data_IF_138460914547
#
_entry.id   IF_138460914547
#
_cell.length_a   1.000
_cell.length_b   1.000
_cell.length_c   1.000
_cell.angle_alpha   90.00
_cell.angle_beta   90.00
_cell.angle_gamma   90.00
#
_symmetry.space_group_name_H-M   'P 1'
#
loop_
_entity.id
_entity.type
_entity.pdbx_description
1 polymer ?
#
# COMPACT_ATOMS: atom_id res chain seq x y z
N UNK A 1 58.90 -8.51 25.38
CA UNK A 1 58.05 -7.13 25.16
C UNK A 1 56.67 -7.38 24.47
N UNK A 2 55.93 -7.61 25.55
CA UNK A 2 54.52 -8.20 25.21
C UNK A 2 53.49 -6.79 25.09
N UNK A 3 53.37 -6.45 23.57
CA UNK A 3 52.15 -5.68 23.24
C UNK A 3 50.87 -6.25 23.85
N UNK A 4 50.01 -5.17 24.74
CA UNK A 4 48.77 -5.50 25.58
C UNK A 4 47.64 -4.71 24.15
N UNK A 5 47.54 -5.61 23.56
CA UNK A 5 46.17 -5.23 22.78
C UNK A 5 45.06 -4.91 23.45
N UNK A 6 44.60 -3.81 24.11
CA UNK A 6 43.61 -3.25 24.72
C UNK A 6 42.08 -3.15 22.93
N UNK A 7 41.56 -4.13 23.63
CA UNK A 7 40.85 -4.63 22.75
C UNK A 7 39.38 -3.39 22.76
N UNK A 8 39.23 -2.26 22.14
CA UNK A 8 38.09 -1.16 22.70
C UNK A 8 37.03 -1.60 22.42
N UNK A 9 35.84 -2.19 23.26
CA UNK A 9 34.35 -3.07 22.39
C UNK A 9 33.77 -1.40 22.56
N UNK A 10 33.37 -1.53 21.87
CA UNK A 10 32.45 -0.25 21.54
C UNK A 10 30.84 -0.47 21.40
N UNK A 11 30.37 -0.35 22.77
CA UNK A 11 28.75 -0.74 22.80
C UNK A 11 28.33 0.61 22.11
N UNK A 12 27.28 0.56 21.32
CA UNK A 12 26.82 1.28 21.19
C UNK A 12 25.29 1.71 22.14
N UNK A 13 25.65 3.07 22.80
CA UNK A 13 24.85 3.08 23.98
C UNK A 13 23.58 3.39 23.75
N UNK A 14 22.24 2.27 23.41
CA UNK A 14 21.29 2.35 23.75
C UNK A 14 20.91 4.09 24.46
N UNK A 15 20.19 4.42 23.86
CA UNK A 15 19.82 5.86 24.21
C UNK A 15 18.49 5.27 25.11
N UNK A 16 18.52 5.07 26.31
CA UNK A 16 17.89 4.39 27.09
C UNK A 16 16.80 5.48 27.44
N UNK A 17 15.58 6.16 26.83
CA UNK A 17 14.37 6.19 27.26
C UNK A 17 13.59 5.81 28.32
N UNK A 18 13.12 6.59 29.61
CA UNK A 18 12.22 5.86 30.12
C UNK A 18 10.69 5.90 29.78
N UNK A 19 10.37 4.72 29.81
CA UNK A 19 8.90 4.19 29.59
C UNK A 19 7.88 5.07 31.04
N UNK A 20 6.91 5.53 29.94
CA UNK A 20 5.82 6.07 30.66
C UNK A 20 4.50 5.91 30.02
N UNK A 21 3.60 5.54 30.92
CA UNK A 21 2.23 5.89 30.14
C UNK A 21 1.55 7.07 29.93
N UNK A 22 1.09 7.25 28.72
CA UNK A 22 0.03 8.61 27.91
C UNK A 22 -1.79 8.76 29.19
N UNK A 23 -1.57 9.23 29.99
CA UNK A 23 -2.68 9.73 31.30
C UNK A 23 -4.27 10.51 30.59
N UNK A 24 -3.76 11.19 29.58
CA UNK A 24 -5.07 11.97 28.96
C UNK A 24 -4.46 11.98 27.22
N UNK A 25 -5.93 12.34 26.28
CA UNK A 25 -5.87 12.45 25.45
C UNK A 25 -5.17 13.58 24.86
N UNK A 26 -4.12 13.40 23.74
CA UNK A 26 -3.01 13.94 23.80
C UNK A 26 -2.86 14.32 22.26
N UNK A 27 -2.47 15.34 21.79
CA UNK A 27 -1.99 15.77 20.12
C UNK A 27 -0.39 15.12 20.04
N UNK A 28 -0.05 14.37 18.82
CA UNK A 28 1.05 14.44 18.71
C UNK A 28 1.47 15.44 17.78
N UNK A 29 2.87 16.20 17.52
CA UNK A 29 3.14 17.56 17.16
C UNK A 29 4.11 16.60 16.83
N UNK A 30 4.56 17.31 15.18
CA UNK A 30 5.88 16.80 14.26
C UNK A 30 7.26 17.57 14.64
N UNK A 31 7.08 18.43 15.54
CA UNK A 31 7.94 19.77 16.27
C UNK A 31 7.15 20.43 17.33
N UNK A 32 7.94 20.96 18.07
CA UNK A 32 7.89 21.39 19.45
C UNK A 32 6.99 22.78 19.33
N UNK A 33 5.80 22.69 18.45
CA UNK A 33 4.97 23.78 17.79
C UNK A 33 3.51 23.31 18.45
N UNK A 34 3.01 23.91 18.63
CA UNK A 34 1.39 23.62 18.71
C UNK A 34 0.17 23.97 17.80
N UNK A 35 1.03 24.36 16.61
CA UNK A 35 0.39 24.48 15.53
C UNK A 35 -0.78 23.75 15.10
N UNK A 36 -1.85 24.00 14.34
CA UNK A 36 -2.96 23.10 13.80
C UNK A 36 -2.20 22.49 12.51
N UNK A 37 -1.13 22.34 12.01
CA UNK A 37 -0.66 22.34 10.90
C UNK A 37 0.50 21.08 11.33
N UNK A 38 1.34 20.97 12.41
CA UNK A 38 2.07 20.72 13.11
C UNK A 38 1.46 18.83 13.60
N UNK A 39 0.33 18.57 13.69
CA UNK A 39 -0.33 18.12 14.34
C UNK A 39 -0.94 16.73 13.31
N UNK A 40 -0.01 15.17 13.89
CA UNK A 40 0.20 14.21 12.84
C UNK A 40 -0.43 13.27 13.95
N UNK A 41 -1.61 13.27 15.08
CA UNK A 41 -2.01 12.24 15.75
C UNK A 41 -2.47 12.58 16.81
N UNK A 42 -2.97 11.76 17.43
CA UNK A 42 -4.01 11.95 18.69
C UNK A 42 -3.32 10.05 19.46
N UNK A 43 -2.69 10.33 20.72
CA UNK A 43 -2.48 8.96 21.82
C UNK A 43 -3.52 9.08 22.91
N UNK A 44 -4.05 8.19 23.23
CA UNK A 44 -5.08 8.24 24.15
C UNK A 44 -4.59 7.64 25.73
N UNK A 45 -5.62 7.95 26.56
CA UNK A 45 -4.85 7.47 27.57
C UNK A 45 -4.94 5.64 28.08
N UNK A 46 -3.29 5.42 28.58
CA UNK A 46 -3.24 3.91 28.26
C UNK A 46 -1.81 4.01 27.92
N UNK A 47 -1.80 4.72 26.33
CA UNK A 47 -0.56 4.32 25.75
C UNK A 47 1.00 4.13 26.20
N UNK A 48 1.27 3.39 25.85
CA UNK A 48 3.25 3.54 26.52
C UNK A 48 3.52 4.35 25.44
N UNK A 49 4.69 4.65 26.24
CA UNK A 49 5.69 6.21 25.28
C UNK A 49 7.10 6.38 26.00
N UNK A 50 7.90 5.95 25.21
CA UNK A 50 9.63 6.25 25.63
C UNK A 50 9.86 7.60 25.67
N UNK A 51 10.10 8.07 26.24
CA UNK A 51 10.31 9.58 26.85
C UNK A 51 11.75 9.59 26.39
N UNK A 52 12.16 10.50 25.60
CA UNK A 52 13.49 11.10 25.62
C UNK A 52 14.20 12.27 25.94
N UNK A 53 13.99 13.83 25.57
CA UNK A 53 14.21 15.00 26.12
C UNK A 53 12.99 15.26 26.13
N UNK A 54 13.08 16.62 27.02
CA UNK A 54 12.32 17.95 26.99
C UNK A 54 12.96 18.61 25.89
N UNK A 55 12.45 19.69 24.92
CA UNK A 55 12.66 20.66 24.31
C UNK A 55 12.63 21.85 25.44
N UNK A 56 13.39 22.58 24.22
CA UNK A 56 13.83 24.23 25.30
C UNK A 56 12.97 24.86 26.35
N UNK A 57 11.58 24.83 26.05
CA UNK A 57 10.34 25.38 26.64
C UNK A 57 9.66 24.62 28.02
N UNK A 58 10.34 23.34 27.86
CA UNK A 58 10.08 22.24 28.50
C UNK A 58 8.28 22.08 28.39
N UNK A 59 7.59 22.66 27.56
CA UNK A 59 6.31 22.12 27.42
C UNK A 59 5.71 20.66 26.85
N UNK A 60 7.08 20.78 26.07
CA UNK A 60 6.80 19.12 24.94
C UNK A 60 8.10 18.48 25.59
N UNK A 61 7.89 17.11 25.00
CA UNK A 61 8.84 15.89 25.23
C UNK A 61 8.71 15.51 24.24
N UNK A 62 9.97 14.94 23.04
CA UNK A 62 10.79 14.26 22.68
C UNK A 62 10.12 12.73 22.93
N UNK A 63 9.67 12.06 22.08
CA UNK A 63 8.78 10.85 22.41
C UNK A 63 8.62 9.69 21.02
N UNK A 64 9.12 8.63 21.88
CA UNK A 64 8.94 7.55 20.65
C UNK A 64 8.03 6.39 21.11
N UNK A 65 7.19 5.93 19.84
CA UNK A 65 5.95 5.44 19.97
C UNK A 65 6.38 4.10 19.31
N UNK A 66 5.55 2.91 19.58
CA UNK A 66 5.49 1.91 19.11
C UNK A 66 4.53 1.74 18.38
N UNK A 67 3.65 2.03 17.34
CA UNK A 67 2.42 1.34 16.68
C UNK A 67 2.26 0.50 15.42
N UNK A 68 1.44 -0.10 15.10
CA UNK A 68 1.24 -0.95 13.94
C UNK A 68 0.68 0.19 12.80
N UNK A 69 1.11 -0.19 11.71
CA UNK A 69 0.71 0.50 10.14
C UNK A 69 0.27 -0.67 9.24
N UNK A 70 -0.94 -0.67 8.95
CA UNK A 70 -1.05 -1.43 7.70
C UNK A 70 0.14 -1.71 6.61
N UNK A 71 0.53 -2.58 6.18
CA UNK A 71 1.94 -2.80 5.10
C UNK A 71 1.22 -1.78 4.12
N UNK A 72 0.04 -1.62 3.45
CA UNK A 72 -0.51 -0.99 2.35
C UNK A 72 -0.67 0.01 2.72
N UNK A 73 -0.60 0.63 3.82
CA UNK A 73 -0.59 2.59 4.12
C UNK A 73 0.83 2.97 3.75
N UNK A 74 1.81 2.14 3.92
CA UNK A 74 3.12 2.27 3.65
C UNK A 74 4.02 2.33 2.66
N UNK A 75 4.30 3.46 1.37
CA UNK A 75 4.89 3.71 0.47
C UNK A 75 5.70 2.35 -0.26
N UNK A 76 6.64 1.77 1.04
CA UNK A 76 7.38 0.81 0.60
C UNK A 76 7.12 -0.66 0.90
N UNK A 77 5.57 -0.68 1.01
CA UNK A 77 5.17 -2.28 0.80
C UNK A 77 4.40 -2.08 -0.59
N UNK A 78 4.27 -0.85 -1.29
CA UNK A 78 3.83 -0.85 -2.76
C UNK A 78 4.64 -1.07 -3.99
N UNK A 79 4.96 -1.67 -4.34
CA UNK A 79 5.80 -1.45 -5.80
C UNK A 79 4.83 -2.30 -6.77
N UNK A 80 4.70 -0.89 -7.40
CA UNK A 80 3.91 -1.12 -9.20
C UNK A 80 4.84 -1.71 -10.14
N UNK A 81 4.61 -2.76 -10.71
CA UNK A 81 4.88 -3.65 -11.71
C UNK A 81 4.58 -2.93 -12.60
N UNK A 82 5.84 -3.04 -14.01
CA UNK A 82 5.07 -3.08 -15.28
C UNK A 82 4.37 -4.00 -16.40
N UNK A 83 3.45 -3.56 -17.49
CA UNK A 83 3.00 -4.34 -18.14
C UNK A 83 4.15 -5.71 -18.22
N UNK A 84 3.50 -7.11 -18.72
CA UNK A 84 4.28 -7.73 -18.78
C UNK A 84 4.00 -8.82 -17.85
N UNK A 85 4.69 -7.77 -16.77
CA UNK A 85 4.66 -8.78 -15.42
C UNK A 85 3.66 -9.84 -14.62
N UNK A 86 3.96 -10.55 -14.06
CA UNK A 86 3.27 -11.61 -13.48
C UNK A 86 3.20 -11.29 -12.22
N UNK A 87 1.95 -11.31 -11.65
CA UNK A 87 1.80 -10.77 -9.71
C UNK A 87 0.57 -11.83 -9.32
N UNK A 88 0.95 -12.28 -8.01
CA UNK A 88 -0.05 -13.33 -7.14
C UNK A 88 -0.66 -12.42 -6.05
N UNK A 89 -1.75 -12.10 -6.13
CA UNK A 89 -2.45 -12.14 -4.71
C UNK A 89 -3.68 -13.11 -4.82
N UNK A 90 -3.24 -13.48 -2.95
CA UNK A 90 -4.37 -14.71 -2.47
C UNK A 90 -4.11 -16.24 -3.47
N UNK A 91 -4.94 -16.48 -4.34
CA UNK A 91 -5.50 -17.52 -5.33
C UNK A 91 -5.09 -16.90 -6.72
N UNK A 92 -5.41 -15.74 -6.90
CA UNK A 92 -5.51 -15.15 -8.05
C UNK A 92 -3.79 -14.75 -8.66
N UNK A 93 -3.48 -15.32 -9.70
CA UNK A 93 -2.28 -14.82 -10.55
C UNK A 93 -3.09 -14.16 -11.76
N UNK A 94 -2.05 -12.74 -11.80
CA UNK A 94 -2.32 -11.89 -12.74
C UNK A 94 -1.48 -11.27 -13.72
N UNK A 95 -1.49 -11.15 -14.49
CA UNK A 95 -0.65 -10.80 -16.01
C UNK A 95 -1.01 -9.96 -16.76
N UNK A 96 -0.87 -8.39 -16.35
CA UNK A 96 -1.08 -7.73 -17.51
C UNK A 96 -0.50 -7.20 -18.95
N UNK A 97 -1.12 -7.72 -20.02
CA UNK A 97 -0.04 -8.24 -21.39
C UNK A 97 -0.58 -6.96 -21.77
N UNK A 98 -1.03 -6.26 -22.12
CA UNK A 98 -1.22 -5.24 -23.14
C UNK A 98 -2.63 -4.23 -22.29
N UNK A 99 -1.52 -2.48 -22.65
CA UNK A 99 -2.84 -1.43 -21.64
C UNK A 99 -2.27 -0.21 -23.60
N UNK A 100 -3.33 -0.45 -23.71
CA UNK A 100 -3.73 0.79 -24.96
C UNK A 100 -4.13 2.33 -24.33
N UNK A 101 -3.93 3.52 -24.41
CA UNK A 101 -4.77 5.20 -24.37
C UNK A 101 -5.09 5.61 -25.24
N UNK A 102 -6.45 5.72 -25.36
CA UNK A 102 -7.14 6.79 -26.28
C UNK A 102 -7.96 7.85 -25.61
N UNK A 103 -7.02 9.27 -25.46
CA UNK A 103 -8.10 10.14 -25.16
C UNK A 103 -8.00 9.58 -23.84
N UNK A 104 -9.34 9.83 -23.03
CA UNK A 104 -9.76 9.50 -21.84
C UNK A 104 -9.73 7.94 -21.33
N UNK A 105 -9.61 7.28 -22.26
CA UNK A 105 -9.98 6.03 -22.12
C UNK A 105 -8.82 5.21 -22.09
N UNK A 106 -8.83 4.26 -21.22
CA UNK A 106 -7.62 3.23 -21.29
C UNK A 106 -8.46 1.86 -21.21
N UNK A 107 -8.02 1.31 -22.39
CA UNK A 107 -8.21 -0.56 -22.98
C UNK A 107 -6.61 -1.32 -22.14
N UNK A 108 -7.35 -2.25 -21.30
CA UNK A 108 -6.31 -3.36 -21.04
C UNK A 108 -6.49 -4.41 -21.35
N UNK A 109 -5.77 -5.48 -21.29
CA UNK A 109 -5.80 -7.23 -21.53
C UNK A 109 -5.11 -7.99 -20.53
N UNK A 110 -5.93 -8.39 -19.33
CA UNK A 110 -5.37 -8.79 -18.20
C UNK A 110 -5.68 -10.53 -18.20
N UNK A 111 -4.80 -11.14 -18.22
CA UNK A 111 -5.10 -12.72 -17.89
C UNK A 111 -5.03 -12.74 -16.10
N UNK A 112 -6.21 -13.31 -15.85
CA UNK A 112 -6.12 -14.08 -14.38
C UNK A 112 -6.23 -15.48 -14.61
N UNK A 113 -5.20 -15.77 -13.29
CA UNK A 113 -5.59 -17.45 -13.22
C UNK A 113 -5.32 -17.83 -11.91
N UNK A 114 -6.54 -18.84 -11.92
CA UNK A 114 -6.79 -19.80 -10.89
C UNK A 114 -5.62 -20.31 -10.39
N UNK A 115 -4.75 -20.05 -9.50
CA UNK A 115 -3.50 -20.88 -8.62
C UNK A 115 -3.91 -22.32 -7.86
N UNK A 116 -5.12 -21.82 -7.52
CA UNK A 116 -5.79 -23.07 -6.89
C UNK A 116 -5.79 -24.66 -7.40
N UNK A 117 -5.40 -25.45 -6.66
CA UNK A 117 -5.50 -26.90 -7.24
C UNK A 117 -6.81 -27.18 -6.99
N UNK A 118 -7.73 -27.41 -6.31
CA UNK A 118 -9.31 -27.21 -6.42
C UNK A 118 -10.45 -26.71 -5.80
N UNK A 119 -10.04 -25.58 -5.59
CA UNK A 119 -11.18 -24.33 -5.47
C UNK A 119 -10.82 -23.44 -7.26
N UNK A 120 -12.48 -23.18 -7.21
CA UNK A 120 -12.94 -22.33 -7.93
C UNK A 120 -12.81 -20.57 -7.36
N UNK A 121 -12.18 -19.84 -8.36
CA UNK A 121 -12.55 -18.57 -8.49
C UNK A 121 -13.20 -17.71 -9.06
N UNK A 122 -13.41 -16.97 -8.10
CA UNK A 122 -14.73 -15.75 -8.44
C UNK A 122 -14.09 -14.75 -8.85
N UNK A 123 -14.11 -14.23 -10.20
CA UNK A 123 -13.62 -13.15 -11.11
C UNK A 123 -14.44 -12.07 -11.16
N UNK A 124 -14.29 -10.57 -10.24
CA UNK A 124 -14.95 -9.94 -11.37
C UNK A 124 -14.12 -8.64 -10.92
N UNK A 125 -14.12 -8.05 -12.46
CA UNK A 125 -12.82 -6.97 -12.80
C UNK A 125 -13.92 -5.40 -12.15
N UNK A 126 -15.14 -5.83 -11.56
CA UNK A 126 -15.33 -4.69 -11.24
C UNK A 126 -15.45 -4.78 -9.86
N UNK A 127 -15.04 -5.39 -8.97
CA UNK A 127 -15.03 -5.20 -7.61
C UNK A 127 -13.50 -5.82 -7.05
N UNK A 128 -12.64 -6.44 -8.16
CA UNK A 128 -11.89 -6.97 -7.72
C UNK A 128 -10.00 -5.95 -8.46
N UNK A 129 -10.63 -5.04 -9.14
CA UNK A 129 -9.64 -4.31 -10.32
C UNK A 129 -10.45 -2.73 -9.75
N UNK A 130 -9.29 -2.14 -9.87
CA UNK A 130 -9.35 -0.38 -9.97
C UNK A 130 -8.27 -0.05 -10.45
N UNK A 131 -8.53 1.36 -11.40
CA UNK A 131 -7.37 1.86 -12.42
C UNK A 131 -7.57 3.36 -11.64
N UNK A 132 -6.10 3.86 -11.56
CA UNK A 132 -5.96 4.99 -10.77
C UNK A 132 -4.65 5.82 -11.44
N UNK A 133 -5.37 6.79 -12.05
CA UNK A 133 -4.49 8.02 -12.51
C UNK A 133 -4.01 9.19 -11.25
N UNK A 134 -2.97 10.15 -11.79
CA UNK A 134 -2.53 10.49 -10.46
C UNK A 134 -3.40 12.03 -10.49
N UNK A 135 -3.48 12.31 -9.10
CA UNK A 135 -4.62 13.51 -8.63
C UNK A 135 -6.15 12.94 -8.77
N UNK A 136 -5.78 11.50 -7.99
CA UNK A 136 -7.39 11.35 -7.68
C UNK A 136 -8.35 10.79 -8.50
N UNK A 137 -7.75 11.07 -10.06
CA UNK A 137 -8.46 10.52 -11.16
C UNK A 137 -8.87 9.54 -11.99
N UNK A 138 -9.76 8.62 -11.08
CA UNK A 138 -10.19 7.66 -11.57
C UNK A 138 -10.75 7.38 -12.45
N UNK A 139 -10.42 5.79 -13.01
CA UNK A 139 -11.14 5.55 -13.98
C UNK A 139 -12.24 4.29 -13.36
N UNK A 140 -13.46 4.80 -14.08
CA UNK A 140 -14.34 3.83 -14.22
C UNK A 140 -15.00 2.71 -14.44
N UNK A 141 -14.69 1.52 -14.36
CA UNK A 141 -15.03 0.37 -15.50
C UNK A 141 -16.38 0.46 -16.24
N UNK A 142 -15.70 0.30 -17.91
CA UNK A 142 -17.10 0.48 -18.68
C UNK A 142 -17.80 -1.07 -18.87
N UNK A 143 -19.24 -1.45 -17.70
CA UNK A 143 -19.85 -2.00 -18.00
C UNK A 143 -19.95 -2.94 -19.79
N UNK A 144 -20.15 -2.14 -20.55
CA UNK A 144 -20.95 -2.22 -21.55
C UNK A 144 -19.49 -2.51 -22.90
N UNK A 145 -18.56 -2.59 -22.82
CA UNK A 145 -17.73 -2.70 -23.60
C UNK A 145 -17.03 -4.06 -22.92
N UNK A 146 -15.83 -4.70 -23.79
CA UNK A 146 -14.92 -5.89 -23.64
C UNK A 146 -15.86 -7.02 -23.05
N UNK A 147 -14.34 -7.66 -22.61
CA UNK A 147 -14.94 -9.22 -21.65
C UNK A 147 -14.81 -9.39 -20.29
N UNK A 148 -15.63 -10.04 -19.79
CA UNK A 148 -15.06 -10.40 -17.81
C UNK A 148 -15.36 -9.51 -17.32
N UNK A 149 -16.19 -8.15 -17.33
CA UNK A 149 -16.50 -7.03 -16.35
C UNK A 149 -16.88 -7.20 -15.22
N UNK A 150 -17.68 -8.73 -15.34
CA UNK A 150 -18.91 -8.92 -14.55
C UNK A 150 -18.24 -10.35 -13.93
N UNK A 151 -19.28 -10.99 -13.11
CA UNK A 151 -18.66 -12.39 -12.33
C UNK A 151 -18.12 -13.16 -13.60
N UNK A 152 -16.67 -13.84 -13.44
CA UNK A 152 -15.97 -15.08 -14.22
C UNK A 152 -15.90 -15.98 -13.06
N UNK A 153 -16.54 -17.43 -13.01
CA UNK A 153 -15.97 -18.61 -12.49
C UNK A 153 -14.82 -19.15 -12.99
N UNK A 154 -13.60 -18.92 -12.80
CA UNK A 154 -12.26 -19.66 -13.17
C UNK A 154 -12.47 -21.14 -12.18
N UNK A 155 -12.11 -22.13 -13.57
CA UNK A 155 -11.86 -23.52 -12.77
C UNK A 155 -10.33 -23.57 -11.90
N UNK A 156 -10.11 -24.78 -10.87
CA UNK A 156 -8.95 -24.81 -10.64
C UNK A 156 -7.63 -24.80 -11.59
N UNK A 157 -6.68 -24.23 -11.62
CA UNK A 157 -5.38 -24.04 -12.63
C UNK A 157 -5.90 -23.51 -13.91
N UNK A 158 -7.23 -23.34 -14.09
CA UNK A 158 -7.68 -22.94 -15.59
C UNK A 158 -7.36 -21.22 -15.70
N UNK A 159 -7.80 -20.73 -16.50
CA UNK A 159 -7.61 -19.44 -16.84
C UNK A 159 -8.65 -18.09 -17.65
N UNK A 160 -8.84 -16.78 -17.03
CA UNK A 160 -9.79 -15.91 -18.80
C UNK A 160 -8.40 -14.81 -18.89
N UNK A 161 -8.61 -14.57 -20.11
CA UNK A 161 -8.29 -12.94 -20.69
C UNK A 161 -9.13 -12.00 -20.79
N UNK A 162 -9.49 -10.90 -19.51
CA UNK A 162 -9.90 -10.20 -19.77
C UNK A 162 -9.75 -8.54 -20.25
N UNK A 163 -10.83 -8.46 -20.81
CA UNK A 163 -10.21 -7.03 -21.85
C UNK A 163 -11.05 -6.16 -21.37
N UNK A 164 -10.65 -5.01 -20.43
CA UNK A 164 -11.22 -4.49 -19.56
C UNK A 164 -11.31 -2.34 -20.26
N UNK A 165 -12.47 -1.91 -20.39
CA UNK A 165 -12.73 -0.08 -20.84
C UNK A 165 -12.40 0.35 -19.16
N UNK A 166 -11.61 1.27 -18.90
CA UNK A 166 -11.65 2.16 -18.04
C UNK A 166 -11.96 3.66 -18.73
N UNK A 167 -13.08 4.25 -18.23
CA UNK A 167 -13.58 5.84 -18.88
C UNK A 167 -12.98 6.38 -17.57
N UNK A 168 -11.76 8.12 -17.97
CA UNK A 168 -11.06 8.79 -16.85
C UNK A 168 -12.09 10.03 -17.33
N UNK A 169 -12.67 11.07 -16.05
CA UNK A 169 -12.86 12.44 -16.30
C UNK A 169 -12.27 13.41 -17.05
N UNK A 170 -10.82 12.95 -17.28
CA UNK A 170 -10.06 13.67 -17.75
C UNK A 170 -8.37 12.87 -18.87
N UNK A 171 -7.76 12.96 -19.37
CA UNK A 171 -6.71 12.10 -20.39
C UNK A 171 -5.58 12.14 -18.84
N UNK A 172 -5.84 10.70 -18.47
CA UNK A 172 -5.23 10.01 -17.46
C UNK A 172 -3.38 9.50 -17.61
N UNK A 173 -2.62 10.32 -16.51
CA UNK A 173 -1.21 10.40 -16.72
C UNK A 173 -0.90 9.38 -15.43
N UNK A 174 -0.06 8.82 -15.31
CA UNK A 174 1.00 7.87 -14.07
C UNK A 174 -0.56 6.56 -13.59
N UNK A 175 -0.97 5.58 -14.54
CA UNK A 175 -2.15 5.09 -14.21
C UNK A 175 -1.47 3.95 -13.40
N UNK A 176 -2.27 3.47 -12.58
CA UNK A 176 -1.91 2.22 -12.23
C UNK A 176 -3.25 1.44 -11.94
N UNK A 177 -2.87 -0.11 -12.04
CA UNK A 177 -4.10 -1.30 -12.09
C UNK A 177 -3.81 -1.68 -10.59
N UNK A 178 -5.02 -1.66 -9.34
CA UNK A 178 -4.96 -2.22 -8.17
C UNK A 178 -5.67 -3.46 -8.72
N UNK A 179 -4.85 -4.82 -8.82
CA UNK A 179 -5.58 -5.89 -8.37
C UNK A 179 -5.47 -6.55 -7.21
N UNK A 180 -6.58 -7.00 -6.66
CA UNK A 180 -6.97 -7.93 -5.61
C UNK A 180 -7.40 -9.18 -5.72
N UNK A 181 -6.93 -10.32 -4.75
CA UNK A 181 -7.00 -11.69 -5.00
C UNK A 181 -8.60 -12.18 -5.04
N UNK A 182 -9.35 -11.78 -3.82
CA UNK A 182 -10.38 -11.45 -2.97
C UNK A 182 -10.52 -9.94 -2.70
N UNK A 183 -12.41 -9.92 -1.95
CA UNK A 183 -12.80 -8.83 -1.03
C UNK A 183 -11.86 -9.09 -0.06
N UNK A 184 -10.76 -7.74 0.12
CA UNK A 184 -10.09 -7.45 1.57
C UNK A 184 -8.69 -8.17 1.75
N UNK A 185 -8.74 -9.29 0.48
CA UNK A 185 -7.57 -9.82 0.65
C UNK A 185 -5.90 -8.83 0.17
N UNK A 186 -4.84 -9.80 -0.31
CA UNK A 186 -3.54 -9.05 -1.18
C UNK A 186 -4.13 -7.98 -2.16
N UNK A 187 -3.30 -7.24 -2.37
CA UNK A 187 -3.52 -6.45 -3.63
C UNK A 187 -1.79 -6.73 -4.23
N UNK A 188 -1.70 -6.70 -5.76
CA UNK A 188 -0.56 -6.49 -6.36
C UNK A 188 -0.82 -4.86 -7.15
N UNK A 189 0.16 -3.92 -8.02
CA UNK A 189 -0.07 -3.13 -8.64
C UNK A 189 0.48 -3.21 -9.98
N UNK A 190 0.19 -2.83 -10.86
CA UNK A 190 0.56 -2.58 -12.25
C UNK A 190 0.78 -1.15 -12.97
N UNK A 191 1.92 -0.48 -13.22
CA UNK A 191 1.95 0.94 -13.61
C UNK A 191 2.08 1.04 -15.32
N UNK A 192 1.25 1.76 -15.88
CA UNK A 192 0.91 1.59 -17.33
C UNK A 192 2.00 2.24 -18.61
N UNK A 193 3.23 2.85 -17.67
CA UNK A 193 3.79 3.87 -17.77
C UNK A 193 3.35 4.84 -18.57
N UNK A 194 2.18 5.95 -18.80
CA UNK A 194 1.99 6.88 -19.67
C UNK A 194 1.13 8.07 -18.60
#
# INVERSE_FOLDING_TARGET
MYQLLILLIVFPLKLIGQETEVIKNTKVYLSPNASKDNVIGKIFPGSSVIKLKKDKSGKFIKATIEFYIPVEALLEGRVSHPVGTTQIADNAKYKLIEVNQTGTQVVLKLRVTNISPNKELDFSAMVLLKAIGKGDNKGELNPFQGKYQDLAIIAPRDHVIAELFYDFKSKPKNVELVCTGKMGGDRVYYTFGF
#
